data_IF_516308701556
#
_entry.id   IF_516308701556
#
_cell.length_a   1.000
_cell.length_b   1.000
_cell.length_c   1.000
_cell.angle_alpha   90.00
_cell.angle_beta   90.00
_cell.angle_gamma   90.00
#
_symmetry.space_group_name_H-M   'P 1'
#
loop_
_entity.id
_entity.type
_entity.pdbx_description
1 polymer ?
#
# COMPACT_ATOMS: atom_id res chain seq x y z
N UNK A 1 5.44 2.28 3.38
CA UNK A 1 7.01 1.27 2.83
C UNK A 1 6.95 0.76 1.62
N UNK A 2 6.10 0.11 0.90
CA UNK A 2 6.68 -1.16 -0.01
C UNK A 2 6.86 -0.22 -1.09
N UNK A 3 5.92 0.97 -1.40
CA UNK A 3 6.41 2.31 -2.05
C UNK A 3 8.15 2.85 -2.26
N UNK A 4 7.76 3.01 -0.73
CA UNK A 4 9.73 3.40 -0.10
C UNK A 4 10.55 2.55 -0.57
N UNK A 5 10.36 1.31 -0.13
CA UNK A 5 11.64 0.30 -0.32
C UNK A 5 11.40 0.10 -1.81
N UNK A 6 10.52 0.24 -2.56
CA UNK A 6 10.66 -0.12 -4.10
C UNK A 6 11.55 1.37 -4.47
N UNK A 7 11.16 2.54 -4.24
CA UNK A 7 12.02 3.68 -4.73
C UNK A 7 13.75 3.33 -4.14
N UNK A 8 13.90 3.15 -3.30
CA UNK A 8 15.22 3.13 -2.47
C UNK A 8 16.22 1.58 -3.06
N UNK A 9 15.54 0.71 -3.33
CA UNK A 9 15.92 -0.63 -4.11
C UNK A 9 16.51 0.06 -5.61
N UNK A 10 15.99 1.07 -6.15
CA UNK A 10 16.05 1.25 -7.77
C UNK A 10 17.64 1.53 -7.48
N UNK A 11 18.14 2.37 -6.55
CA UNK A 11 19.52 2.70 -6.24
C UNK A 11 20.43 2.01 -5.46
N UNK A 12 20.01 1.41 -4.81
CA UNK A 12 20.20 0.18 -3.84
C UNK A 12 20.53 -0.97 -3.96
N UNK A 13 21.74 -1.43 -3.32
CA UNK A 13 22.31 -3.15 -4.16
C UNK A 13 22.19 -3.83 -2.88
N UNK A 14 21.11 -4.30 -3.34
CA UNK A 14 20.46 -5.06 -2.23
C UNK A 14 20.08 -7.04 -2.73
N UNK A 15 20.29 -8.41 -2.15
CA UNK A 15 19.92 -9.37 -2.51
C UNK A 15 18.42 -9.48 -3.10
N UNK A 16 17.62 -8.64 -2.71
CA UNK A 16 16.04 -8.74 -2.82
C UNK A 16 15.46 -8.08 -1.61
N UNK A 17 14.29 -7.67 -2.22
CA UNK A 17 13.12 -7.12 -1.69
C UNK A 17 11.72 -7.92 -0.94
N UNK A 18 11.45 -7.69 0.14
CA UNK A 18 9.88 -8.53 0.17
C UNK A 18 9.38 -7.12 0.82
N UNK A 19 7.90 -7.21 -0.09
CA UNK A 19 6.75 -6.08 0.45
C UNK A 19 5.70 -6.90 1.05
N UNK A 20 5.16 -6.32 2.34
CA UNK A 20 4.08 -7.26 3.07
C UNK A 20 2.98 -6.51 3.18
N UNK A 21 1.72 -6.82 2.63
CA UNK A 21 0.78 -5.54 2.93
C UNK A 21 0.88 -4.05 2.21
N UNK A 22 1.71 -4.23 0.73
CA UNK A 22 1.63 -2.91 0.47
C UNK A 22 0.71 -1.93 -0.65
N UNK A 23 0.42 -1.12 -1.27
CA UNK A 23 -0.47 -0.24 -2.12
C UNK A 23 0.40 -0.72 -2.93
N UNK A 24 -0.92 -1.10 -4.26
CA UNK A 24 -0.79 -1.47 -5.67
C UNK A 24 -0.61 -0.14 -6.41
N UNK A 25 -1.65 0.52 -5.61
CA UNK A 25 -2.00 1.71 -6.92
C UNK A 25 -1.79 2.97 -6.35
N UNK A 26 -1.91 4.24 -7.34
CA UNK A 26 -1.43 5.16 -6.69
C UNK A 26 -2.31 5.39 -5.70
N UNK A 27 -1.43 6.58 -4.65
CA UNK A 27 -2.28 7.14 -3.54
C UNK A 27 -3.40 8.01 -3.92
N UNK A 28 -3.59 8.87 -4.77
CA UNK A 28 -4.85 9.75 -5.32
C UNK A 28 -5.59 8.21 -5.60
N UNK A 29 -5.06 7.78 -6.28
CA UNK A 29 -6.37 6.50 -6.92
C UNK A 29 -6.91 6.01 -5.71
N UNK A 30 -6.23 5.44 -4.65
CA UNK A 30 -6.61 4.82 -3.17
C UNK A 30 -7.88 6.04 -2.58
N UNK A 31 -6.82 7.29 -2.25
CA UNK A 31 -8.48 8.25 -2.09
C UNK A 31 -9.38 8.53 -3.04
N UNK A 32 -9.15 8.36 -4.26
CA UNK A 32 -10.83 8.57 -4.76
C UNK A 32 -11.89 7.10 -4.66
N UNK A 33 -11.08 6.33 -4.44
CA UNK A 33 -11.58 5.01 -4.10
C UNK A 33 -12.51 4.73 -2.74
N UNK A 34 -11.79 4.91 -2.08
CA UNK A 34 -12.35 5.24 -0.66
C UNK A 34 -13.13 7.10 -0.59
N UNK A 35 -13.29 7.30 -1.61
CA UNK A 35 -14.31 9.24 -1.41
C UNK A 35 -15.37 8.30 -2.17
N UNK A 36 -15.55 7.21 -2.62
CA UNK A 36 -16.75 6.42 -3.80
C UNK A 36 -17.12 5.71 -3.18
N UNK A 37 -16.71 5.27 -1.56
CA UNK A 37 -17.27 4.40 -1.15
C UNK A 37 -18.88 4.54 -0.52
N UNK A 38 -20.03 3.26 -0.84
CA UNK A 38 -21.06 3.34 -0.51
C UNK A 38 -21.68 3.59 0.94
N UNK A 39 -20.20 3.48 1.92
CA UNK A 39 -20.63 3.99 3.13
C UNK A 39 -19.74 5.35 3.58
N UNK A 40 -19.12 6.51 2.63
CA UNK A 40 -18.74 7.61 3.01
C UNK A 40 -19.70 8.64 3.19
N UNK A 41 -19.75 9.29 4.36
CA UNK A 41 -20.76 10.46 4.87
C UNK A 41 -20.19 11.61 4.75
N UNK A 42 -19.38 11.85 3.37
CA UNK A 42 -19.28 13.11 3.60
C UNK A 42 -20.16 13.56 2.78
N UNK A 43 -20.57 15.28 2.61
CA UNK A 43 -21.52 16.17 1.89
C UNK A 43 -21.02 16.44 0.39
N UNK A 44 -22.18 16.09 -0.45
CA UNK A 44 -21.66 15.75 -2.02
C UNK A 44 -20.90 17.00 -2.02
N UNK A 45 -20.88 18.35 -1.71
CA UNK A 45 -20.23 19.30 -2.02
C UNK A 45 -18.59 19.59 -1.69
N UNK A 46 -18.32 18.68 -0.40
CA UNK A 46 -16.89 18.37 -0.77
C UNK A 46 -16.13 17.40 -0.85
N UNK A 47 -17.12 16.64 -1.35
CA UNK A 47 -16.89 15.02 -2.62
C UNK A 47 -16.32 15.99 -3.92
N UNK A 48 -17.12 16.87 -4.11
CA UNK A 48 -16.41 17.39 -5.89
C UNK A 48 -15.19 18.54 -5.51
N UNK A 49 -15.57 19.30 -4.23
CA UNK A 49 -14.50 19.79 -4.02
C UNK A 49 -12.80 18.76 -3.51
N UNK A 50 -13.15 18.04 -2.89
CA UNK A 50 -11.77 17.27 -2.90
C UNK A 50 -11.32 16.26 -3.89
N UNK A 51 -12.60 15.95 -4.89
CA UNK A 51 -11.96 15.54 -6.58
C UNK A 51 -11.52 16.60 -6.80
N UNK A 52 -11.44 17.98 -7.39
CA UNK A 52 -10.66 19.17 -8.05
C UNK A 52 -9.54 19.60 -6.90
N UNK A 53 -9.26 19.40 -5.73
CA UNK A 53 -8.06 19.15 -5.27
C UNK A 53 -7.27 18.19 -5.61
N UNK A 54 -7.65 16.87 -5.16
CA UNK A 54 -6.70 15.53 -6.04
C UNK A 54 -6.35 15.87 -7.29
N UNK A 55 -7.31 16.15 -8.17
CA UNK A 55 -6.59 16.55 -9.59
C UNK A 55 -5.62 17.37 -9.65
N UNK A 56 -5.60 18.73 -9.26
CA UNK A 56 -4.62 19.68 -9.22
C UNK A 56 -3.54 19.49 -8.75
N UNK A 57 -3.47 18.63 -7.12
CA UNK A 57 -2.18 17.83 -6.65
C UNK A 57 -1.64 16.79 -7.24
N UNK A 58 -2.50 15.87 -8.25
CA UNK A 58 -1.76 14.92 -9.58
C UNK A 58 -0.71 16.02 -10.43
N UNK A 59 -1.43 16.54 -10.60
CA UNK A 59 -0.75 17.23 -11.55
C UNK A 59 0.63 18.49 -11.33
N UNK A 60 0.23 18.02 -10.33
CA UNK A 60 1.79 18.76 -9.37
C UNK A 60 1.27 20.42 -8.90
N UNK A 61 0.17 21.03 -9.25
CA UNK A 61 -0.53 22.28 -8.59
C UNK A 61 -0.69 22.35 -7.21
N UNK A 62 -0.70 23.33 -6.20
CA UNK A 62 -0.84 23.16 -5.17
C UNK A 62 -2.33 24.37 -5.32
N UNK A 63 -2.73 23.66 -4.38
CA UNK A 63 -4.43 24.48 -4.24
C UNK A 63 -4.28 25.65 -3.10
N UNK A 64 -4.98 26.92 -3.51
CA UNK A 64 -4.64 28.06 -2.55
C UNK A 64 -5.10 28.08 -1.72
N UNK A 65 -7.00 27.91 -2.11
CA UNK A 65 -8.39 27.94 -1.39
C UNK A 65 -9.01 26.84 -1.41
N UNK A 66 -9.02 25.90 -0.43
CA UNK A 66 -10.71 25.41 -0.01
C UNK A 66 -11.13 25.27 1.24
N UNK A 67 -12.25 24.51 1.72
CA UNK A 67 -13.44 24.66 2.61
C UNK A 67 -12.23 24.54 3.81
N UNK A 68 -12.80 25.50 5.08
CA UNK A 68 -12.18 25.15 6.16
C UNK A 68 -12.34 23.31 7.15
N UNK A 69 -13.27 22.55 6.42
CA UNK A 69 -13.54 21.53 6.91
C UNK A 69 -12.54 20.76 5.77
N UNK A 70 -11.49 20.77 5.09
CA UNK A 70 -11.25 20.12 4.32
C UNK A 70 -9.30 20.56 4.94
N UNK A 71 -9.09 21.69 5.90
CA UNK A 71 -7.74 22.40 6.55
C UNK A 71 -6.81 21.18 6.87
N UNK A 72 -7.81 19.95 7.82
CA UNK A 72 -6.94 18.84 8.19
C UNK A 72 -6.36 17.86 7.39
N UNK A 73 -6.42 17.89 6.33
CA UNK A 73 -6.04 16.84 5.30
C UNK A 73 -5.30 17.13 4.27
N UNK A 74 -5.40 18.68 3.93
CA UNK A 74 -5.50 19.29 2.22
C UNK A 74 -4.37 20.58 2.80
N UNK A 75 -4.40 21.03 4.25
CA UNK A 75 -3.63 22.33 4.61
C UNK A 75 -2.26 22.88 3.47
N UNK A 76 -1.89 23.96 3.19
CA UNK A 76 -0.79 23.99 2.28
C UNK A 76 0.57 23.69 2.68
N UNK A 77 0.49 23.46 4.17
CA UNK A 77 1.88 22.53 4.46
C UNK A 77 2.16 21.10 4.30
N UNK A 78 0.95 20.42 3.95
CA UNK A 78 0.92 18.99 3.69
C UNK A 78 1.14 18.42 1.93
N UNK A 79 0.65 19.64 1.47
CA UNK A 79 0.62 19.50 0.11
C UNK A 79 1.74 19.07 -0.98
N UNK A 80 2.79 19.53 -0.42
CA UNK A 80 4.34 19.13 -1.14
C UNK A 80 4.46 17.41 -0.93
N UNK A 81 3.56 16.99 0.07
CA UNK A 81 4.15 15.82 0.51
C UNK A 81 3.30 15.05 -0.34
N UNK A 82 1.76 15.19 -0.46
CA UNK A 82 0.57 14.67 -0.79
C UNK A 82 1.06 14.96 -2.83
N UNK A 83 1.76 15.70 -3.00
CA UNK A 83 2.34 16.43 -4.57
C UNK A 83 3.42 14.58 -4.72
N UNK A 84 4.37 15.07 -3.97
CA UNK A 84 5.56 13.94 -3.97
C UNK A 84 5.10 12.47 -4.22
N UNK A 85 3.83 12.29 -3.15
CA UNK A 85 3.66 10.86 -2.65
C UNK A 85 2.53 9.90 -4.26
N UNK A 86 1.89 11.00 -5.23
CA UNK A 86 0.61 11.17 -5.80
C UNK A 86 1.59 10.79 -7.32
N UNK A 87 2.68 10.98 -7.56
CA UNK A 87 3.79 11.29 -9.03
C UNK A 87 3.57 9.46 -9.03
N UNK A 88 3.65 8.69 -8.11
CA UNK A 88 4.57 7.70 -8.38
C UNK A 88 3.32 6.46 -8.49
N UNK A 89 3.41 5.36 -9.35
CA UNK A 89 2.66 4.68 -9.38
C UNK A 89 3.82 3.28 -8.74
N UNK A 90 3.16 1.89 -7.72
CA UNK A 90 3.51 1.43 -7.34
C UNK A 90 4.06 0.40 -8.55
N UNK A 91 2.77 0.33 -8.89
CA UNK A 91 3.53 -1.46 -10.19
C UNK A 91 4.75 -0.71 -11.29
N UNK A 92 4.43 0.46 -11.53
CA UNK A 92 5.54 1.05 -12.65
C UNK A 92 6.96 0.94 -12.00
N UNK A 93 7.04 1.57 -10.56
CA UNK A 93 8.40 1.59 -9.94
C UNK A 93 8.75 0.31 -9.46
N UNK A 94 7.84 -0.39 -9.23
CA UNK A 94 8.25 -1.79 -9.27
C UNK A 94 8.76 -2.54 -9.88
N UNK A 95 8.52 -2.56 -11.57
CA UNK A 95 8.75 -2.92 -12.29
C UNK A 95 10.10 -2.01 -13.35
N UNK A 96 10.28 -0.84 -12.74
CA UNK A 96 12.01 -0.53 -12.94
C UNK A 96 13.08 -1.01 -12.40
N UNK A 97 12.23 -2.04 -10.73
CA UNK A 97 13.80 -3.00 -10.18
C UNK A 97 13.98 -3.98 -10.53
N UNK A 98 15.51 -4.43 -10.91
CA UNK A 98 15.87 -5.93 -10.81
C UNK A 98 15.68 -7.01 -9.76
N UNK A 99 16.36 -6.33 -8.63
CA UNK A 99 15.96 -7.08 -7.68
C UNK A 99 14.94 -8.03 -7.20
N UNK A 100 15.37 -9.32 -6.75
CA UNK A 100 14.62 -10.18 -6.33
C UNK A 100 13.19 -10.34 -6.01
N UNK A 101 11.63 -10.18 -5.92
CA UNK A 101 10.76 -9.43 -5.17
C UNK A 101 9.70 -10.31 -5.04
N UNK A 102 9.52 -10.58 -3.19
CA UNK A 102 8.78 -11.41 -2.66
C UNK A 102 7.34 -10.93 -2.01
N UNK A 103 6.29 -10.60 -2.81
CA UNK A 103 4.73 -9.72 -2.33
C UNK A 103 4.10 -10.50 -1.56
N UNK A 104 3.75 -10.38 -0.66
CA UNK A 104 2.80 -10.67 0.31
C UNK A 104 1.60 -10.19 0.72
N UNK A 105 0.74 -10.59 0.77
CA UNK A 105 -0.73 -10.04 0.87
C UNK A 105 -1.42 -11.30 1.57
N UNK A 106 -2.35 -10.50 2.66
CA UNK A 106 -3.60 -11.16 3.22
C UNK A 106 -4.66 -11.01 2.87
N UNK A 107 -5.44 -11.66 3.36
CA UNK A 107 -7.34 -12.04 2.35
C UNK A 107 -7.74 -11.39 3.35
N UNK A 108 -7.50 -11.09 4.24
CA UNK A 108 -8.53 -9.95 5.22
C UNK A 108 -8.20 -8.99 5.92
N UNK A 109 -7.26 -8.50 5.19
CA UNK A 109 -6.55 -7.30 5.09
C UNK A 109 -7.98 -5.74 4.65
N UNK A 110 -8.17 -5.02 5.20
CA UNK A 110 -9.11 -4.19 5.26
C UNK A 110 -8.68 -2.75 4.39
N UNK A 111 -7.39 -2.87 5.00
CA UNK A 111 -6.97 -1.48 4.28
C UNK A 111 -6.06 -1.44 3.22
N UNK A 112 -5.31 -2.38 2.61
CA UNK A 112 -4.58 -3.16 1.25
C UNK A 112 -5.58 -4.36 1.04
N UNK A 113 -6.10 -4.34 -0.10
CA UNK A 113 -6.83 -5.23 -0.75
C UNK A 113 -6.19 -6.30 -1.55
N UNK A 114 -6.30 -7.39 -1.78
CA UNK A 114 -6.00 -8.43 -2.27
C UNK A 114 -5.37 -7.82 -4.24
N UNK A 115 -6.23 -7.25 -4.47
CA UNK A 115 -6.01 -6.76 -5.76
C UNK A 115 -4.89 -5.70 -6.03
N UNK A 116 -4.51 -5.27 -4.70
CA UNK A 116 -3.45 -4.15 -4.65
C UNK A 116 -2.09 -5.18 -4.53
N UNK A 117 -2.20 -5.89 -4.01
CA UNK A 117 -0.98 -7.53 -3.76
C UNK A 117 -0.80 -8.03 -5.32
N UNK A 118 -2.32 -8.59 -5.77
CA UNK A 118 -2.16 -8.90 -7.10
C UNK A 118 -1.33 -7.74 -8.46
N UNK A 119 -1.93 -6.61 -8.06
CA UNK A 119 -1.30 -5.46 -9.39
C UNK A 119 0.11 -5.40 -8.62
N UNK A 120 0.53 -5.47 -7.76
CA UNK A 120 2.18 -5.39 -7.34
C UNK A 120 3.28 -6.93 -8.27
N UNK A 121 2.73 -7.92 -7.81
CA UNK A 121 3.15 -8.87 -8.26
C UNK A 121 3.04 -8.93 -9.95
N UNK A 122 2.47 -8.72 -10.73
CA UNK A 122 2.32 -8.14 -11.84
C UNK A 122 2.95 -7.41 -12.32
N UNK A 123 3.92 -6.62 -11.90
CA UNK A 123 5.05 -5.69 -12.14
C UNK A 123 5.81 -6.06 -12.97
N UNK A 124 6.48 -7.59 -12.68
CA UNK A 124 7.27 -8.12 -13.48
C UNK A 124 7.19 -9.72 -13.41
N UNK A 125 7.23 -10.64 -14.27
CA UNK A 125 7.15 -11.84 -13.87
C UNK A 125 7.94 -12.95 -13.27
N UNK A 126 9.12 -12.52 -13.03
CA UNK A 126 9.45 -12.81 -11.83
C UNK A 126 9.83 -12.31 -10.32
N UNK A 127 8.63 -12.07 -10.25
CA UNK A 127 7.74 -11.63 -8.93
C UNK A 127 7.30 -12.59 -8.32
N UNK A 128 7.59 -13.26 -7.00
CA UNK A 128 6.89 -14.25 -6.52
C UNK A 128 5.65 -13.47 -5.67
N UNK A 129 4.91 -14.29 -5.50
CA UNK A 129 3.60 -13.48 -4.73
C UNK A 129 2.90 -14.88 -4.37
N UNK A 130 2.79 -14.49 -2.85
CA UNK A 130 1.94 -15.03 -2.28
C UNK A 130 0.58 -14.49 -1.06
N UNK A 131 -0.21 -15.27 -1.36
CA UNK A 131 -1.40 -14.53 -0.81
C UNK A 131 -1.87 -15.89 0.39
N UNK A 132 -2.07 -14.93 1.57
CA UNK A 132 -2.35 -15.43 2.85
C UNK A 132 -3.25 -15.93 3.43
N UNK A 133 -4.54 -16.51 3.69
CA UNK A 133 -5.63 -16.51 3.91
C UNK A 133 -5.83 -16.15 5.27
N UNK A 134 -6.56 -15.07 5.48
CA UNK A 134 -6.87 -15.23 6.55
C UNK A 134 -6.04 -14.11 7.19
N UNK A 135 -5.03 -13.77 6.61
CA UNK A 135 -3.89 -12.55 7.39
C UNK A 135 -4.53 -11.57 7.31
N UNK A 136 -4.17 -10.39 8.13
CA UNK A 136 -4.60 -8.89 8.01
C UNK A 136 -3.62 -8.28 7.70
N UNK A 137 -3.75 -7.00 7.62
CA UNK A 137 -2.29 -5.40 7.84
C UNK A 137 -1.56 -5.64 8.66
N UNK A 138 -2.03 -6.51 10.15
CA UNK A 138 -1.37 -6.36 11.15
C UNK A 138 -0.51 -7.94 11.10
N UNK A 139 -0.60 -8.56 10.18
CA UNK A 139 0.00 -9.68 9.92
C UNK A 139 -0.44 -11.13 11.29
N UNK A 140 -1.73 -11.11 11.48
CA UNK A 140 -2.32 -11.56 12.35
C UNK A 140 -3.45 -12.65 11.63
N UNK A 141 -3.47 -13.54 11.74
CA UNK A 141 -5.06 -14.35 12.03
C UNK A 141 -5.71 -13.96 12.30
N UNK A 142 -7.38 -13.05 11.05
CA UNK A 142 -7.93 -12.22 11.83
C UNK A 142 -9.26 -13.01 10.39
N UNK A 143 -10.18 -12.85 11.39
CA UNK A 143 -11.78 -13.38 11.02
C UNK A 143 -12.38 -12.42 10.17
N UNK A 144 -12.90 -12.49 9.10
CA UNK A 144 -13.76 -11.73 8.11
C UNK A 144 -14.90 -10.69 8.38
N UNK A 145 -14.96 -10.25 9.53
CA UNK A 145 -16.11 -9.84 10.25
C UNK A 145 -15.08 -8.48 10.87
N UNK A 146 -15.44 -7.63 10.15
CA UNK A 146 -14.65 -5.85 10.30
C UNK A 146 -14.07 -5.81 12.14
N UNK A 147 -15.12 -5.59 12.66
CA UNK A 147 -14.59 -5.54 13.76
C UNK A 147 -14.24 -6.43 14.81
N UNK A 148 -14.27 -7.30 14.86
CA UNK A 148 -13.48 -8.88 15.01
C UNK A 148 -11.70 -8.63 14.29
N UNK A 149 -12.02 -7.66 13.77
CA UNK A 149 -10.53 -8.29 12.96
C UNK A 149 -9.39 -6.71 13.35
N UNK A 150 -10.07 -5.67 13.20
CA UNK A 150 -9.72 -4.44 14.23
C UNK A 150 -9.40 -4.80 15.69
N UNK A 151 -10.36 -5.38 16.11
CA UNK A 151 -9.88 -5.92 17.64
C UNK A 151 -8.56 -6.65 17.74
N UNK A 152 -7.58 -7.11 16.65
CA UNK A 152 -6.71 -7.95 16.73
C UNK A 152 -5.61 -6.87 16.97
N UNK A 153 -5.77 -5.43 16.03
CA UNK A 153 -4.42 -4.83 15.78
C UNK A 153 -4.37 -4.04 17.03
N UNK A 154 -5.22 -3.72 18.60
CA UNK A 154 -4.03 -3.51 19.86
C UNK A 154 -3.62 -4.85 20.92
N UNK A 155 -3.17 -6.21 20.01
CA UNK A 155 -3.29 -7.01 20.58
C UNK A 155 -1.98 -7.82 19.85
N UNK A 156 -0.80 -6.91 20.39
CA UNK A 156 0.68 -7.71 20.19
C UNK A 156 0.98 -8.93 20.09
N UNK A 157 0.77 -9.79 21.44
CA UNK A 157 1.07 -11.15 21.67
C UNK A 157 0.01 -12.17 21.09
N UNK A 158 -0.96 -11.74 20.05
CA UNK A 158 -1.14 -12.51 19.08
C UNK A 158 0.08 -12.88 18.04
N UNK A 159 -0.09 -14.30 18.02
CA UNK A 159 1.11 -15.36 16.78
C UNK A 159 0.87 -14.26 15.50
N UNK A 160 1.56 -14.26 14.66
CA UNK A 160 1.64 -13.73 13.05
C UNK A 160 0.68 -14.82 12.80
N UNK A 161 0.42 -14.74 11.47
CA UNK A 161 -0.15 -15.69 10.49
C UNK A 161 0.84 -16.80 10.03
N UNK A 162 0.32 -18.25 10.51
CA UNK A 162 1.38 -19.34 10.30
C UNK A 162 2.53 -19.47 9.28
N UNK A 163 1.92 -19.22 8.01
CA UNK A 163 2.54 -19.22 6.75
C UNK A 163 3.94 -17.71 6.41
N UNK A 164 3.65 -16.89 6.64
CA UNK A 164 4.10 -15.91 6.83
C UNK A 164 5.80 -15.95 6.99
N UNK A 165 5.84 -16.21 8.02
CA UNK A 165 7.63 -16.42 8.72
C UNK A 165 8.48 -17.22 7.62
N UNK A 166 7.81 -18.93 7.07
CA UNK A 166 8.21 -20.03 6.76
C UNK A 166 9.00 -19.26 4.97
N UNK A 167 7.79 -18.13 4.04
CA UNK A 167 7.57 -18.26 2.78
C UNK A 167 9.47 -16.85 3.49
N UNK A 168 9.13 -16.24 4.27
CA UNK A 168 9.99 -15.06 4.34
C UNK A 168 11.49 -16.29 4.57
N UNK A 169 11.32 -16.99 5.33
CA UNK A 169 13.25 -17.64 5.36
C UNK A 169 13.30 -18.38 4.21
N UNK A 170 12.06 -18.76 3.46
CA UNK A 170 12.53 -19.21 2.12
C UNK A 170 13.23 -18.44 1.27
N UNK A 171 12.05 -17.43 0.83
CA UNK A 171 12.32 -16.14 0.54
C UNK A 171 14.18 -16.01 0.45
N UNK A 172 14.65 -15.74 1.42
CA UNK A 172 15.74 -15.32 1.85
C UNK A 172 17.11 -16.34 1.77
N UNK A 173 16.61 -17.74 2.51
CA UNK A 173 17.65 -18.41 1.63
C UNK A 173 17.91 -18.47 -0.03
N UNK A 174 16.87 -18.85 -0.27
CA UNK A 174 17.12 -18.31 -2.29
C UNK A 174 17.84 -17.56 -2.31
N UNK A 175 17.95 -16.20 -2.14
CA UNK A 175 18.72 -15.07 -2.70
C UNK A 175 20.05 -15.63 -2.05
N UNK A 176 20.38 -16.00 -0.77
CA UNK A 176 21.67 -16.59 -0.28
C UNK A 176 22.83 -17.27 -0.80
N UNK A 177 21.54 -18.56 -1.58
CA UNK A 177 22.13 -19.19 -2.38
C UNK A 177 22.76 -18.98 -3.38
N UNK A 178 21.74 -18.01 -4.30
CA UNK A 178 22.23 -17.19 -5.69
C UNK A 178 23.21 -16.36 -5.41
N UNK A 179 23.71 -15.64 -4.21
CA UNK A 179 24.59 -14.66 -3.95
C UNK A 179 26.39 -15.76 -4.57
N UNK A 180 25.93 -17.00 -3.70
CA UNK A 180 27.35 -17.76 -3.52
C UNK A 180 27.64 -18.47 -4.98
#
# INVERSE_FOLDING_TARGET
GALTTTLVAQDFDAAGMILVEGTGFRASDILRKQLSAPDINIPKRLLTEIGGILDSLDDGNPVEEFSVELEGQYRKSIQPYLMSWFKYDPQEELAKTTLPALVIQGTTDFQVSVEEGERLAAARDDIKYLQINGMNQVLKDAPKHKASNYATYGKPLLKLAVPLMPAIIEFLDEQARSAS
#
